data_IF_476767704242
#
_entry.id   IF_476767704242
#
_cell.length_a   1.000
_cell.length_b   1.000
_cell.length_c   1.000
_cell.angle_alpha   90.00
_cell.angle_beta   90.00
_cell.angle_gamma   90.00
#
_symmetry.space_group_name_H-M   'P 1'
#
loop_
_entity.id
_entity.type
_entity.pdbx_description
1 polymer ?
#
# COMPACT_ATOMS: atom_id res chain seq x y z
N UNK A 1 -5.49 -21.33 16.40
CA UNK A 1 -5.64 -20.12 16.98
C UNK A 1 -6.04 -19.35 15.94
N UNK A 2 -7.06 -18.40 15.80
CA UNK A 2 -7.13 -18.08 14.36
C UNK A 2 -6.22 -16.92 13.63
N UNK A 3 -5.19 -17.10 12.36
CA UNK A 3 -4.30 -15.97 12.00
C UNK A 3 -5.40 -15.01 11.40
N UNK A 4 -6.20 -14.98 11.32
CA UNK A 4 -7.52 -13.95 10.62
C UNK A 4 -6.99 -12.40 12.02
N UNK A 5 -7.14 -10.75 11.42
CA UNK A 5 -7.16 -10.04 11.86
C UNK A 5 -9.00 -9.82 12.14
N UNK A 6 -8.79 -8.60 13.46
CA UNK A 6 -10.05 -8.29 13.92
C UNK A 6 -10.16 -7.44 14.16
N UNK A 7 -11.85 -6.91 13.57
CA UNK A 7 -12.12 -5.49 14.19
C UNK A 7 -12.85 -5.59 15.02
N UNK A 8 -12.31 -3.85 15.44
CA UNK A 8 -12.86 -3.75 16.90
C UNK A 8 -12.99 -2.14 16.97
N UNK A 9 -13.09 -1.89 18.57
CA UNK A 9 -13.29 -0.31 18.67
C UNK A 9 -12.08 0.37 19.25
N UNK A 10 -11.50 1.04 19.24
CA UNK A 10 -10.57 1.51 20.26
C UNK A 10 -11.09 1.97 21.70
N UNK A 11 -10.44 2.95 22.01
CA UNK A 11 -10.42 3.58 23.49
C UNK A 11 -11.40 4.38 23.79
N UNK A 12 -11.32 5.17 22.08
CA UNK A 12 -12.50 6.55 21.75
C UNK A 12 -13.73 6.17 20.96
N UNK A 13 -13.72 4.75 21.48
CA UNK A 13 -14.88 4.00 20.25
C UNK A 13 -14.52 4.15 18.64
N UNK A 14 -13.18 4.34 18.31
CA UNK A 14 -13.07 4.28 17.04
C UNK A 14 -13.00 3.09 16.15
N UNK A 15 -13.45 2.83 14.79
CA UNK A 15 -12.77 1.63 14.07
C UNK A 15 -11.26 1.69 14.15
N UNK A 16 -11.15 0.14 14.76
CA UNK A 16 -9.47 -0.45 14.59
C UNK A 16 -9.37 -2.33 13.95
N UNK A 17 -8.50 -2.17 12.97
CA UNK A 17 -8.21 -3.56 12.65
C UNK A 17 -7.38 -3.68 13.72
N UNK A 18 -6.91 -5.32 13.87
CA UNK A 18 -6.11 -5.80 14.79
C UNK A 18 -5.17 -6.99 13.68
N UNK A 19 -4.30 -7.42 14.09
CA UNK A 19 -3.61 -8.57 13.89
C UNK A 19 -4.19 -9.66 14.51
N UNK A 20 -3.76 -10.62 13.94
CA UNK A 20 -4.18 -11.65 15.11
C UNK A 20 -3.68 -12.47 16.17
N UNK A 21 -1.71 -11.60 16.20
CA UNK A 21 -1.33 -11.77 17.46
C UNK A 21 -1.14 -10.02 17.90
N UNK A 22 -2.46 -8.95 17.93
CA UNK A 22 -2.86 -7.90 18.76
C UNK A 22 -2.28 -6.54 17.99
N UNK A 23 -1.62 -6.55 16.84
CA UNK A 23 -0.96 -5.09 16.80
C UNK A 23 -1.82 -4.59 15.95
N UNK A 24 -1.76 -3.04 15.88
CA UNK A 24 -2.60 -2.65 15.27
C UNK A 24 -2.65 -2.44 14.11
N UNK A 25 -3.05 -2.75 12.84
CA UNK A 25 -2.64 -2.96 11.28
C UNK A 25 -3.46 -1.45 10.40
N UNK A 26 -4.24 -1.15 11.36
CA UNK A 26 -5.28 0.18 10.78
C UNK A 26 -6.02 0.37 11.46
N UNK A 27 -6.15 2.03 11.75
CA UNK A 27 -6.88 2.93 12.58
C UNK A 27 -7.68 4.11 12.02
N UNK A 28 -8.73 4.62 12.62
CA UNK A 28 -9.75 5.52 12.22
C UNK A 28 -8.99 6.63 11.65
N UNK A 29 -7.93 7.34 12.94
CA UNK A 29 -7.06 8.76 12.50
C UNK A 29 -6.70 8.92 11.21
N UNK A 30 -6.72 7.28 10.61
CA UNK A 30 -5.56 7.37 9.09
C UNK A 30 -6.78 7.77 8.08
N UNK A 31 -7.71 8.12 8.14
CA UNK A 31 -8.68 8.44 7.27
C UNK A 31 -8.60 9.46 6.52
N UNK A 32 -8.21 10.44 6.94
CA UNK A 32 -8.02 11.17 6.20
C UNK A 32 -6.86 11.90 5.19
N UNK A 33 -5.42 10.84 5.88
CA UNK A 33 -3.93 10.82 5.19
C UNK A 33 -4.25 9.75 3.60
N UNK A 34 -5.06 8.63 4.29
CA UNK A 34 -5.77 7.64 2.98
C UNK A 34 -6.44 8.67 2.22
N UNK A 35 -7.46 9.53 2.53
CA UNK A 35 -8.05 10.46 1.25
C UNK A 35 -7.46 11.01 0.65
N UNK A 36 -6.47 11.49 1.13
CA UNK A 36 -5.20 12.69 0.56
C UNK A 36 -4.28 11.95 -0.23
N UNK A 37 -4.18 10.98 0.31
CA UNK A 37 -3.00 10.11 -0.87
C UNK A 37 -3.74 9.56 -1.73
N UNK A 38 -5.07 9.22 -1.90
CA UNK A 38 -6.39 9.36 -3.00
C UNK A 38 -6.45 10.28 -3.87
N UNK A 39 -6.59 11.72 -3.13
CA UNK A 39 -6.07 12.59 -4.37
C UNK A 39 -5.37 13.01 -5.20
N UNK A 40 -4.26 12.33 -5.05
CA UNK A 40 -2.55 12.24 -5.42
C UNK A 40 -3.18 11.74 -6.74
N UNK A 41 -3.92 10.68 -6.71
CA UNK A 41 -4.03 9.64 -7.56
C UNK A 41 -4.24 10.22 -8.94
N UNK A 42 -5.70 11.78 -8.82
CA UNK A 42 -6.17 11.69 -10.35
C UNK A 42 -6.73 11.00 -11.13
N UNK A 43 -7.71 10.34 -10.23
CA UNK A 43 -8.36 9.32 -11.12
C UNK A 43 -9.57 9.99 -11.94
N UNK A 44 -9.47 9.45 -12.57
CA UNK A 44 -10.68 9.54 -13.65
C UNK A 44 -11.59 8.47 -14.58
N UNK A 45 -12.92 8.63 -14.50
CA UNK A 45 -13.70 7.85 -15.29
C UNK A 45 -13.19 6.50 -16.40
N UNK A 46 -12.14 6.90 -16.76
CA UNK A 46 -11.41 6.36 -17.98
C UNK A 46 -10.32 5.33 -17.29
N UNK A 47 -9.91 5.39 -15.51
CA UNK A 47 -8.65 5.03 -15.13
C UNK A 47 -8.90 3.50 -15.00
N UNK A 48 -8.11 2.38 -14.94
CA UNK A 48 -8.12 1.28 -14.30
C UNK A 48 -7.38 1.36 -12.88
N UNK A 49 -7.65 1.60 -11.67
CA UNK A 49 -7.25 1.08 -10.28
C UNK A 49 -6.92 -0.01 -9.82
N UNK A 50 -5.63 -0.11 -9.24
CA UNK A 50 -5.33 -1.13 -8.11
C UNK A 50 -5.21 -0.70 -6.67
N UNK A 51 -5.58 -1.39 -5.99
CA UNK A 51 -5.59 -1.25 -4.45
C UNK A 51 -5.06 -2.41 -3.83
N UNK A 52 -4.01 -2.44 -3.14
CA UNK A 52 -2.92 -3.26 -2.32
C UNK A 52 -3.66 -3.01 -0.76
N UNK A 53 -4.23 -4.17 -0.38
CA UNK A 53 -4.83 -3.47 1.32
C UNK A 53 -6.19 -3.45 1.31
N UNK A 54 -7.32 -4.03 1.92
CA UNK A 54 -7.96 -3.34 2.28
C UNK A 54 -8.42 -1.97 3.15
N UNK A 55 -8.57 -2.60 4.67
CA UNK A 55 -8.22 -2.63 5.40
C UNK A 55 -9.53 -2.36 6.29
N UNK A 56 -9.90 -1.03 6.72
CA UNK A 56 -11.22 -0.30 7.11
C UNK A 56 -12.07 -0.14 5.93
N UNK A 57 -11.53 0.26 4.50
CA UNK A 57 -11.73 0.87 3.40
C UNK A 57 -11.82 2.47 3.35
N UNK A 58 -11.30 3.26 3.70
CA UNK A 58 -11.47 4.47 3.39
C UNK A 58 -10.86 4.79 2.52
N UNK A 59 -9.35 4.14 2.05
CA UNK A 59 -9.18 4.58 0.92
C UNK A 59 -9.85 3.93 -0.60
N UNK A 60 -10.45 2.46 -0.47
CA UNK A 60 -11.19 2.22 -1.53
C UNK A 60 -12.61 3.27 -1.41
N UNK A 61 -13.37 3.40 -0.42
CA UNK A 61 -14.17 4.37 -0.58
C UNK A 61 -14.13 5.48 -1.40
N UNK A 62 -13.02 6.11 -0.88
CA UNK A 62 -12.61 7.38 -1.85
C UNK A 62 -12.55 7.07 -3.00
N UNK A 63 -11.51 6.16 -3.86
CA UNK A 63 -11.66 5.71 -4.60
C UNK A 63 -13.07 5.97 -5.79
N UNK A 64 -14.02 4.71 -4.84
CA UNK A 64 -14.93 5.31 -5.74
C UNK A 64 -16.03 6.28 -5.81
N UNK A 65 -15.55 7.78 -5.21
CA UNK A 65 -16.73 8.14 -5.56
C UNK A 65 -15.73 9.27 -6.94
N UNK A 66 -14.71 8.54 -7.33
CA UNK A 66 -14.02 8.96 -8.61
C UNK A 66 -14.38 7.83 -10.26
N UNK A 67 -15.47 6.78 -9.78
CA UNK A 67 -16.18 6.14 -10.43
C UNK A 67 -14.99 5.64 -11.52
N UNK A 68 -14.37 5.37 -11.65
CA UNK A 68 -12.92 4.96 -12.18
C UNK A 68 -13.70 3.54 -13.02
N UNK A 69 -12.88 3.41 -14.00
CA UNK A 69 -13.60 2.18 -14.66
C UNK A 69 -13.33 1.00 -14.57
N UNK A 70 -12.43 0.36 -13.93
CA UNK A 70 -12.35 -0.87 -13.41
C UNK A 70 -11.84 -0.46 -12.02
N UNK A 71 -11.52 -1.05 -11.00
CA UNK A 71 -10.87 -1.34 -9.39
C UNK A 71 -10.61 -2.64 -9.29
N UNK A 72 -9.45 -2.86 -9.12
CA UNK A 72 -9.60 -4.42 -8.52
C UNK A 72 -8.58 -4.11 -7.04
N UNK A 73 -9.48 -4.82 -6.17
CA UNK A 73 -8.59 -4.94 -4.82
C UNK A 73 -8.12 -6.16 -4.88
N UNK A 74 -6.40 -6.35 -4.46
CA UNK A 74 -6.06 -7.58 -3.95
C UNK A 74 -5.88 -7.24 -2.00
N UNK A 75 -6.21 -8.95 -1.47
CA UNK A 75 -6.83 -8.85 -0.05
C UNK A 75 -6.41 -10.11 0.46
N UNK A 76 -5.67 -10.65 1.39
CA UNK A 76 -5.01 -11.56 1.90
C UNK A 76 -5.99 -12.28 3.28
N UNK A 77 -6.60 -11.28 3.88
CA UNK A 77 -6.77 -11.58 5.14
C UNK A 77 -8.31 -11.98 5.25
N UNK A 78 -8.99 -12.99 5.49
CA UNK A 78 -10.08 -13.32 5.35
C UNK A 78 -11.81 -13.08 5.79
N UNK A 79 -11.33 -11.93 7.44
CA UNK A 79 -11.91 -11.14 7.82
C UNK A 79 -12.49 -9.85 6.96
N UNK A 80 -11.15 -9.36 6.13
CA UNK A 80 -10.93 -8.14 5.67
C UNK A 80 -12.00 -8.71 3.99
N UNK A 81 -11.61 -10.03 3.54
CA UNK A 81 -12.17 -10.50 2.74
C UNK A 81 -13.56 -10.26 2.62
N UNK A 82 -14.25 -10.76 3.62
CA UNK A 82 -15.72 -10.53 3.71
C UNK A 82 -15.99 -9.36 4.06
N UNK A 83 -15.58 -8.46 4.61
CA UNK A 83 -15.81 -6.58 4.68
C UNK A 83 -16.10 -6.21 3.14
N UNK A 84 -15.24 -6.60 2.38
CA UNK A 84 -15.02 -6.25 1.18
C UNK A 84 -16.03 -7.10 0.24
N UNK A 85 -16.63 -8.21 0.54
CA UNK A 85 -17.57 -8.83 -0.11
C UNK A 85 -18.70 -8.01 0.12
N UNK A 86 -19.00 -7.08 1.36
CA UNK A 86 -20.46 -7.16 1.67
C UNK A 86 -20.18 -5.34 1.15
N UNK A 87 -19.31 -4.46 1.33
CA UNK A 87 -18.91 -3.30 0.79
C UNK A 87 -19.41 -2.84 -0.60
N UNK A 88 -18.53 -3.92 -1.77
CA UNK A 88 -18.09 -4.32 -3.17
C UNK A 88 -20.07 -4.56 -3.68
N UNK A 89 -20.84 -4.91 -2.71
CA UNK A 89 -22.15 -5.01 -3.44
C UNK A 89 -22.70 -3.79 -3.87
N UNK A 90 -22.38 -3.08 -4.18
CA UNK A 90 -23.01 -2.12 -4.53
C UNK A 90 -22.34 -1.65 -5.98
N UNK A 91 -21.32 -1.93 -6.20
CA UNK A 91 -20.24 -1.93 -7.29
C UNK A 91 -20.34 -2.91 -8.01
N UNK A 92 -20.56 -2.54 -9.55
CA UNK A 92 -20.32 -3.62 -10.23
C UNK A 92 -18.60 -3.50 -11.22
N UNK A 93 -18.35 -2.77 -10.57
CA UNK A 93 -16.43 -2.51 -11.55
C UNK A 93 -15.67 -3.10 -10.62
N UNK A 94 -15.78 -3.23 -9.54
CA UNK A 94 -15.30 -3.75 -8.61
C UNK A 94 -14.67 -5.46 -8.36
N UNK A 95 -13.35 -5.66 -8.66
CA UNK A 95 -12.66 -6.92 -8.59
C UNK A 95 -12.18 -7.29 -7.50
N UNK A 96 -12.25 -8.38 -6.68
CA UNK A 96 -11.84 -8.68 -5.87
C UNK A 96 -10.61 -10.27 -6.01
N UNK A 97 -9.76 -9.91 -5.64
CA UNK A 97 -8.09 -11.25 -5.63
C UNK A 97 -7.62 -11.46 -4.20
N UNK A 98 -8.19 -12.63 -4.43
CA UNK A 98 -7.91 -12.82 -2.91
C UNK A 98 -6.56 -13.89 -2.59
N UNK A 99 -5.36 -13.15 -1.76
CA UNK A 99 -4.11 -13.76 -1.77
C UNK A 99 -3.28 -12.50 -1.73
N UNK A 100 -2.09 -12.91 -1.35
CA UNK A 100 -0.74 -11.90 -1.06
C UNK A 100 -0.83 -11.16 -2.52
N UNK A 101 -0.44 -9.91 -2.46
CA UNK A 101 -0.05 -9.06 -4.00
C UNK A 101 1.08 -9.91 -4.70
N UNK A 102 2.62 -10.46 -3.77
CA UNK A 102 3.10 -11.10 -4.41
C UNK A 102 3.01 -12.55 -5.15
N UNK A 103 1.83 -12.94 -4.94
CA UNK A 103 1.53 -14.00 -5.92
C UNK A 103 0.56 -13.74 -6.84
N UNK A 104 -0.11 -12.84 -6.43
CA UNK A 104 -1.62 -12.18 -7.01
C UNK A 104 -1.00 -11.06 -8.31
N UNK A 105 -0.22 -10.34 -7.92
CA UNK A 105 0.04 -9.32 -8.57
C UNK A 105 0.61 -9.99 -10.38
N UNK A 106 1.73 -10.82 -10.20
CA UNK A 106 1.81 -11.10 -11.73
C UNK A 106 1.42 -11.45 -12.95
N UNK A 107 -0.19 -12.29 -12.24
CA UNK A 107 -1.39 -12.52 -12.84
C UNK A 107 -2.33 -11.46 -13.56
N UNK A 108 -2.14 -10.22 -13.24
CA UNK A 108 -2.88 -8.94 -13.21
C UNK A 108 -2.63 -8.14 -14.52
N UNK A 109 -3.16 -7.34 -15.09
CA UNK A 109 -2.35 -6.35 -16.35
C UNK A 109 -1.87 -4.92 -15.25
N UNK A 110 -1.63 -4.17 -16.43
CA UNK A 110 -1.21 -2.72 -15.82
C UNK A 110 -2.21 -1.99 -15.59
N UNK A 111 -1.54 -1.35 -15.16
CA UNK A 111 -3.32 0.09 -13.94
C UNK A 111 -2.02 1.59 -14.19
N UNK A 112 -3.48 2.09 -14.58
CA UNK A 112 -3.30 3.61 -14.51
C UNK A 112 -3.03 4.73 -13.16
N UNK A 113 -3.97 4.18 -11.72
CA UNK A 113 -3.55 4.57 -10.65
C UNK A 113 -3.23 3.32 -9.91
N UNK A 114 -2.72 3.04 -8.68
CA UNK A 114 -2.32 2.14 -7.81
C UNK A 114 -1.74 2.56 -6.30
N UNK A 115 -2.67 2.33 -5.84
CA UNK A 115 -2.96 2.52 -4.44
C UNK A 115 -2.03 1.05 -3.61
N UNK A 116 -0.78 1.54 -2.37
CA UNK A 116 -0.78 0.73 -1.81
C UNK A 116 -0.35 0.94 -0.62
N UNK A 117 -1.09 0.04 0.29
CA UNK A 117 -1.04 0.01 1.72
C UNK A 117 -1.04 -1.33 2.39
N UNK A 118 -0.28 -1.34 2.64
CA UNK A 118 -0.07 -2.98 3.03
C UNK A 118 0.73 -3.07 4.24
N UNK A 119 0.37 -4.52 4.72
CA UNK A 119 0.62 -4.66 6.46
C UNK A 119 1.71 -6.55 6.55
N UNK A 120 2.80 -6.05 7.12
CA UNK A 120 3.63 -7.76 7.12
C UNK A 120 2.42 -8.56 7.37
N UNK A 121 2.57 -9.39 7.18
CA UNK A 121 1.69 -11.01 7.71
C UNK A 121 2.02 -11.42 9.19
N UNK A 122 1.61 -12.02 9.57
CA UNK A 122 1.72 -11.96 10.79
C UNK A 122 3.21 -13.07 11.63
N UNK A 123 3.66 -13.72 10.86
CA UNK A 123 4.70 -14.86 11.01
C UNK A 123 5.97 -13.87 10.70
N UNK A 124 5.66 -12.28 9.64
CA UNK A 124 6.83 -11.47 9.70
C UNK A 124 6.59 -10.38 10.65
N UNK A 125 5.81 -9.93 11.54
CA UNK A 125 4.95 -8.60 12.10
C UNK A 125 6.53 -8.93 13.51
N UNK A 126 7.39 -9.65 13.83
CA UNK A 126 8.02 -10.13 14.86
C UNK A 126 9.65 -10.04 13.82
N UNK A 127 9.47 -9.76 12.91
CA UNK A 127 11.06 -10.35 12.57
C UNK A 127 11.62 -8.48 12.71
N UNK A 128 12.78 -8.60 13.51
CA UNK A 128 13.15 -7.29 13.10
C UNK A 128 13.78 -6.92 12.03
N UNK A 129 14.22 -8.27 11.28
CA UNK A 129 14.69 -7.64 9.83
C UNK A 129 13.42 -6.83 9.12
N UNK A 130 12.31 -6.38 9.31
CA UNK A 130 11.25 -6.26 8.35
C UNK A 130 11.56 -4.65 8.74
N UNK A 131 12.14 -4.42 9.83
CA UNK A 131 12.72 -2.86 10.00
C UNK A 131 13.69 -2.51 9.36
N UNK A 132 14.18 -3.54 8.51
CA UNK A 132 15.74 -2.65 7.49
C UNK A 132 15.27 -2.39 5.94
N UNK A 133 14.06 -3.35 5.36
CA UNK A 133 14.46 -2.95 4.48
C UNK A 133 12.52 -2.95 3.85
N UNK A 134 11.82 -1.29 3.39
CA UNK A 134 10.10 -1.47 3.46
C UNK A 134 9.85 -2.44 1.99
N UNK A 135 8.45 -2.32 2.44
CA UNK A 135 8.01 -3.42 1.68
C UNK A 135 7.72 -2.70 -0.13
N UNK A 136 7.49 -1.14 0.46
CA UNK A 136 7.89 -0.19 -0.99
C UNK A 136 8.77 -0.98 -1.89
N UNK A 137 10.02 -0.75 -1.32
CA UNK A 137 11.00 -1.22 -2.71
C UNK A 137 10.79 -2.21 -3.68
N UNK A 138 10.29 -3.64 -3.35
CA UNK A 138 9.64 -4.62 -3.75
C UNK A 138 8.97 -4.52 -4.61
N UNK A 139 7.39 -3.70 -3.55
CA UNK A 139 6.31 -3.33 -4.72
C UNK A 139 6.69 -2.18 -5.50
N UNK A 140 7.39 -0.99 -5.42
CA UNK A 140 7.84 -0.30 -6.91
C UNK A 140 8.37 -0.96 -7.72
N UNK A 141 9.50 -2.00 -7.01
CA UNK A 141 10.50 -2.65 -8.47
C UNK A 141 8.81 -3.66 -9.81
N UNK A 142 8.10 -4.40 -8.61
CA UNK A 142 7.18 -5.56 -9.48
C UNK A 142 6.41 -4.21 -10.44
N UNK A 143 5.66 -3.34 -9.45
CA UNK A 143 4.84 -2.66 -10.33
C UNK A 143 5.25 -1.72 -11.17
N UNK A 144 6.24 -0.88 -11.22
CA UNK A 144 6.55 -0.12 -12.32
C UNK A 144 6.81 -0.69 -13.46
N UNK A 145 7.98 -1.88 -13.12
CA UNK A 145 8.13 -2.78 -14.39
C UNK A 145 7.10 -3.21 -15.10
N UNK A 146 6.27 -3.90 -14.90
CA UNK A 146 4.80 -4.66 -15.24
C UNK A 146 3.84 -4.31 -15.23
N UNK A 147 3.22 -3.89 -14.18
CA UNK A 147 1.87 -3.58 -13.76
C UNK A 147 1.22 -1.59 -14.19
N UNK A 148 2.59 -1.14 -13.82
CA UNK A 148 1.96 0.42 -13.98
C UNK A 148 1.83 0.96 -15.71
N UNK A 149 1.05 1.31 -16.11
CA UNK A 149 1.08 1.85 -17.55
C UNK A 149 1.74 3.24 -17.75
N UNK A 150 2.18 3.67 -18.76
CA UNK A 150 2.30 5.41 -19.03
C UNK A 150 2.00 6.18 -18.19
N UNK A 151 2.32 7.83 -17.96
CA UNK A 151 2.06 8.41 -17.16
C UNK A 151 1.32 7.87 -15.62
N UNK A 152 0.89 6.37 -15.20
CA UNK A 152 0.72 5.48 -14.23
C UNK A 152 1.13 6.14 -13.05
N UNK A 153 0.40 6.61 -12.07
CA UNK A 153 0.50 6.67 -11.20
C UNK A 153 0.48 5.86 -9.77
N UNK A 154 1.26 6.01 -8.76
CA UNK A 154 1.55 4.84 -7.28
C UNK A 154 1.78 6.12 -6.44
N UNK A 155 0.64 5.86 -4.86
CA UNK A 155 0.91 6.80 -3.76
C UNK A 155 0.19 4.74 -3.07
N UNK A 156 0.09 5.72 -1.83
CA UNK A 156 -0.36 4.75 -0.69
C UNK A 156 0.72 4.82 0.85
N UNK A 157 0.42 4.39 1.95
CA UNK A 157 0.89 4.64 3.35
C UNK A 157 2.10 4.47 3.72
N UNK A 158 2.73 5.93 3.75
CA UNK A 158 4.27 5.67 4.33
C UNK A 158 4.69 5.74 6.00
N UNK A 159 4.85 5.22 6.20
CA UNK A 159 4.83 5.05 7.50
C UNK A 159 6.10 5.86 8.23
N UNK A 160 6.96 6.68 7.05
CA UNK A 160 8.54 7.10 7.32
C UNK A 160 9.18 7.24 6.14
N UNK A 161 9.82 8.20 6.15
CA UNK A 161 10.58 8.82 4.78
C UNK A 161 11.46 7.76 4.38
N UNK A 162 11.51 7.67 3.01
CA UNK A 162 12.25 6.84 1.86
C UNK A 162 12.55 7.04 0.51
N UNK A 163 13.65 6.42 0.32
CA UNK A 163 14.09 6.63 -1.19
C UNK A 163 13.08 6.14 -2.54
N UNK A 164 11.81 6.90 -2.85
CA UNK A 164 11.13 6.27 -3.58
C UNK A 164 11.54 6.23 -5.19
N UNK A 165 12.97 7.08 -5.13
CA UNK A 165 13.17 7.31 -6.93
C UNK A 165 13.27 5.79 -7.33
N UNK A 166 13.19 5.99 -8.91
CA UNK A 166 12.93 4.78 -9.79
C UNK A 166 13.40 5.82 -11.26
N UNK A 167 14.15 4.76 -11.84
CA UNK A 167 14.67 5.38 -13.33
C UNK A 167 13.17 5.69 -13.85
N UNK A 168 12.90 7.04 -14.99
CA UNK A 168 11.83 7.18 -15.62
C UNK A 168 10.66 7.32 -14.99
N UNK A 169 10.69 7.70 -13.30
CA UNK A 169 10.15 8.28 -12.39
C UNK A 169 10.28 9.43 -11.98
N UNK A 170 9.30 10.39 -11.90
CA UNK A 170 9.09 11.00 -11.25
C UNK A 170 8.64 10.90 -9.79
N UNK A 171 9.01 11.62 -8.04
CA UNK A 171 8.62 11.35 -7.20
C UNK A 171 8.50 12.79 -6.74
N UNK A 172 7.05 13.05 -5.92
CA UNK A 172 6.78 13.57 -4.77
C UNK A 172 6.85 13.21 -3.70
N UNK A 173 6.73 14.04 -2.65
CA UNK A 173 6.25 13.51 -0.90
C UNK A 173 5.92 15.23 -0.79
N UNK A 174 4.44 15.14 -0.38
CA UNK A 174 3.49 15.98 0.31
C UNK A 174 3.86 15.85 1.55
N UNK A 175 4.30 16.54 2.63
CA UNK A 175 3.62 16.99 3.87
C UNK A 175 2.25 16.87 4.35
N UNK A 176 1.47 16.78 5.31
CA UNK A 176 0.15 16.45 5.76
C UNK A 176 0.11 15.98 7.45
N UNK A 177 -0.40 16.85 7.80
CA UNK A 177 -0.55 17.47 9.48
C UNK A 177 -1.74 16.27 9.88
N UNK A 178 -1.17 14.97 10.55
CA UNK A 178 -1.87 14.27 11.19
C UNK A 178 -2.46 14.37 12.67
N UNK A 179 -3.46 14.03 12.87
CA UNK A 179 -4.22 14.16 14.65
C UNK A 179 -3.79 12.67 15.24
N UNK A 180 -3.09 12.00 15.10
CA UNK A 180 -2.81 10.70 15.92
C UNK A 180 -2.51 10.38 17.34
N UNK A 181 -3.81 9.72 17.75
CA UNK A 181 -4.42 9.57 19.46
C UNK A 181 -3.35 8.89 20.11
N UNK A 182 -3.34 9.03 21.56
CA UNK A 182 -2.22 8.91 21.98
C UNK A 182 -1.95 7.41 22.29
N UNK A 183 -2.97 6.75 21.93
CA UNK A 183 -2.75 4.58 21.88
C UNK A 183 -2.33 4.00 20.49
N UNK A 184 -1.87 5.09 19.81
CA UNK A 184 -1.57 4.68 18.48
C UNK A 184 0.04 4.49 18.97
N UNK A 185 0.50 2.96 17.89
CA UNK A 185 1.61 1.89 18.91
C UNK A 185 2.43 2.10 17.90
N UNK A 186 2.36 3.17 16.58
CA UNK A 186 3.19 2.51 15.10
C UNK A 186 3.69 3.76 14.59
N UNK A 187 2.51 4.98 14.81
CA UNK A 187 3.11 6.57 14.22
C UNK A 187 3.37 7.31 15.14
N UNK A 188 4.74 7.90 15.62
CA UNK A 188 4.86 8.76 16.37
C UNK A 188 5.08 10.28 16.10
N UNK A 189 4.67 10.73 15.00
CA UNK A 189 4.67 11.88 14.28
C UNK A 189 3.38 12.89 14.06
N UNK A 190 3.67 13.99 14.14
CA UNK A 190 2.29 14.61 13.70
C UNK A 190 2.03 15.10 12.54
N UNK A 191 3.24 14.99 11.61
CA UNK A 191 2.71 14.74 9.72
C UNK A 191 3.31 13.57 9.41
N UNK A 192 2.65 13.75 8.32
CA UNK A 192 2.79 12.05 7.45
C UNK A 192 3.19 12.29 6.11
N UNK A 193 3.39 11.99 5.54
CA UNK A 193 4.38 12.03 4.21
C UNK A 193 3.32 11.49 2.95
N UNK A 194 2.68 12.39 2.02
CA UNK A 194 1.75 11.62 0.79
C UNK A 194 2.88 11.84 -0.43
N UNK A 195 3.00 9.86 -0.70
CA UNK A 195 4.25 10.27 -1.84
C UNK A 195 3.05 9.99 -2.81
N UNK A 196 3.58 10.58 -4.06
CA UNK A 196 3.10 10.02 -4.74
C UNK A 196 4.83 9.83 -6.62
N UNK A 197 4.69 8.43 -6.89
CA UNK A 197 5.49 8.26 -8.03
C UNK A 197 4.32 8.43 -9.67
N UNK A 198 5.07 9.09 -10.69
CA UNK A 198 4.35 8.73 -11.35
C UNK A 198 5.38 8.56 -12.86
N UNK A 199 5.21 7.13 -13.26
CA UNK A 199 5.92 6.66 -14.57
C UNK A 199 5.65 7.23 -15.80
N UNK A 200 6.87 8.33 -16.06
CA UNK A 200 7.30 9.17 -16.96
C UNK A 200 8.30 8.33 -18.53
N UNK A 201 8.36 7.47 -18.06
CA UNK A 201 9.28 7.16 -19.35
C UNK A 201 9.30 5.66 -19.46
N UNK A 202 9.49 4.99 -20.82
CA UNK A 202 9.51 3.41 -21.03
C UNK A 202 10.81 3.57 -20.77
N UNK A 203 11.63 2.41 -19.65
CA UNK A 203 12.63 2.11 -19.29
C UNK A 203 12.46 0.50 -19.32
N UNK A 204 13.61 -0.07 -19.58
CA UNK A 204 13.63 -1.76 -19.27
C UNK A 204 13.70 -2.05 -18.05
N UNK A 205 13.12 -3.25 -17.55
CA UNK A 205 12.73 -3.44 -16.48
C UNK A 205 14.55 -3.63 -15.09
N UNK A 206 13.89 -3.14 -14.16
CA UNK A 206 14.80 -2.99 -13.26
C UNK A 206 14.92 -3.53 -12.02
N UNK A 207 15.71 -3.35 -11.15
CA UNK A 207 15.97 -4.07 -9.92
C UNK A 207 16.80 -3.26 -9.07
N UNK A 208 15.76 -2.71 -8.45
CA UNK A 208 16.45 -1.31 -7.43
C UNK A 208 17.53 -1.90 -6.22
N UNK A 209 19.11 -1.74 -6.40
CA UNK A 209 19.70 -1.30 -5.34
C UNK A 209 19.48 -0.52 -4.05
N UNK A 210 19.07 -1.16 -3.12
CA UNK A 210 19.08 0.49 -2.09
C UNK A 210 20.09 -0.06 -1.16
N UNK A 211 20.34 1.34 -0.04
CA UNK A 211 21.02 1.76 1.15
C UNK A 211 20.56 0.85 1.97
N UNK A 212 21.07 -0.22 2.85
CA UNK A 212 20.47 -0.28 4.12
C UNK A 212 20.54 0.86 5.18
N UNK A 213 19.44 1.16 5.96
CA UNK A 213 19.53 2.73 7.00
C UNK A 213 20.71 1.70 8.21
N UNK A 214 22.05 2.97 8.22
CA UNK A 214 22.52 2.32 9.62
C UNK A 214 22.81 3.69 10.57
N UNK A 215 23.15 3.31 11.94
CA UNK A 215 22.95 4.95 12.66
C UNK A 215 24.16 5.52 12.18
N UNK A 216 24.94 5.21 11.29
CA UNK A 216 26.89 5.80 10.48
C UNK A 216 26.71 6.51 9.91
N UNK A 217 25.92 6.27 8.92
CA UNK A 217 26.13 6.10 6.97
C UNK A 217 25.76 5.13 5.86
N UNK A 218 26.71 5.34 4.91
CA UNK A 218 26.31 4.14 3.93
C UNK A 218 26.18 2.60 4.18
N UNK A 219 25.50 1.89 4.94
CA UNK A 219 25.49 0.85 5.37
C UNK A 219 24.97 -0.35 3.79
N UNK A 220 25.09 -1.83 4.10
CA UNK A 220 25.01 -2.13 2.79
C UNK A 220 24.13 -2.11 2.07
N UNK A 221 24.39 -2.39 0.54
CA UNK A 221 23.46 -2.39 -0.47
C UNK A 221 22.83 -3.60 -0.62
N UNK A 222 21.75 -3.30 0.05
CA UNK A 222 20.86 -4.75 0.00
C UNK A 222 19.94 -4.26 -2.17
N UNK A 223 19.42 -5.81 -2.60
CA UNK A 223 18.84 -5.97 -3.94
C UNK A 223 17.21 -6.15 -3.32
N UNK A 224 16.65 -5.61 -4.16
CA UNK A 224 15.01 -6.33 -3.92
C UNK A 224 15.48 -8.50 -4.60
N UNK A 225 14.56 -8.96 -3.74
CA UNK A 225 14.80 -10.13 -3.69
C UNK A 225 14.93 -10.74 -4.90
N UNK A 226 15.81 -11.36 -5.78
CA UNK A 226 16.12 -12.14 -6.55
C UNK A 226 15.08 -12.96 -7.54
N UNK A 227 14.22 -13.21 -6.55
CA UNK A 227 12.87 -13.84 -7.46
C UNK A 227 11.99 -12.98 -8.06
N UNK A 228 12.31 -12.19 -7.89
CA UNK A 228 11.40 -10.95 -8.70
C UNK A 228 11.44 -10.95 -10.45
N UNK A 229 12.72 -11.18 -10.50
CA UNK A 229 13.41 -11.32 -11.95
C UNK A 229 12.60 -13.26 -12.77
N UNK A 230 12.24 -13.91 -11.95
CA UNK A 230 11.51 -15.18 -12.01
C UNK A 230 10.44 -14.95 -12.06
N UNK A 231 9.40 -13.91 -11.28
CA UNK A 231 8.24 -14.00 -11.02
C UNK A 231 7.20 -13.25 -12.77
N UNK A 232 8.08 -13.57 -13.81
CA UNK A 232 7.44 -13.44 -15.14
C UNK A 232 7.30 -14.52 -16.13
#
# INVERSE_FOLDING_TARGET
MDEANVYTRDETDADVLLSSVGQQVMMAWERDYMEQCVERLAITPASDVLEIGFGLGYSATKIMTYSPKTYTIIECDPVVIARIKAWAHSYSNVRIVQGTWQTQLPALPAFDCIFFDDYPLPQNERDDASHTISRWYEFLDLALNWHTKLDGRITGYLARPLNLDRPGCTVSLRPMQVDVPAHCSYFPYQEALVPLITRCEEVSPQITAYGLPTRGGVGPVAVTHPKLIALR
#
